data_IF_509969114063
#
_entry.id   IF_509969114063
#
_cell.length_a   1.000
_cell.length_b   1.000
_cell.length_c   1.000
_cell.angle_alpha   90.00
_cell.angle_beta   90.00
_cell.angle_gamma   90.00
#
_symmetry.space_group_name_H-M   'P 1'
#
loop_
_entity.id
_entity.type
_entity.pdbx_description
1 polymer ?
#
# COMPACT_ATOMS: atom_id res chain seq x y z
N UNK A 1 59.90 0.16 72.16
CA UNK A 1 58.98 -0.44 71.11
C UNK A 1 58.29 0.42 70.23
N UNK A 2 58.87 0.63 68.94
CA UNK A 2 58.43 1.59 67.66
C UNK A 2 57.53 0.86 66.68
N UNK A 3 56.63 1.26 66.39
CA UNK A 3 55.45 0.76 65.63
C UNK A 3 56.26 1.57 64.17
N UNK A 4 56.28 0.58 63.39
CA UNK A 4 56.50 0.92 61.83
C UNK A 4 55.29 1.19 60.92
N UNK A 5 54.56 1.95 60.91
CA UNK A 5 53.66 2.48 59.90
C UNK A 5 53.80 2.40 58.36
N UNK A 6 53.32 1.49 57.83
CA UNK A 6 54.00 1.53 56.15
C UNK A 6 52.45 1.87 55.38
N UNK A 7 52.98 2.92 54.86
CA UNK A 7 52.00 3.56 53.86
C UNK A 7 52.25 3.01 52.24
N UNK A 8 50.83 2.12 52.06
CA UNK A 8 50.65 1.75 50.98
C UNK A 8 50.07 2.65 49.97
N UNK A 9 50.83 3.11 48.99
CA UNK A 9 50.87 4.28 47.57
C UNK A 9 49.69 3.35 46.50
N UNK A 10 48.65 3.26 46.78
CA UNK A 10 47.88 2.42 45.38
C UNK A 10 48.37 3.57 44.28
N UNK A 11 49.01 3.38 43.45
CA UNK A 11 48.87 3.81 41.63
C UNK A 11 47.64 3.16 40.97
N UNK A 12 47.18 4.19 40.76
CA UNK A 12 45.73 4.22 40.01
C UNK A 12 46.43 4.34 38.81
N UNK A 13 46.16 3.54 38.11
CA UNK A 13 46.36 3.64 36.22
C UNK A 13 44.93 3.85 36.06
N UNK A 14 45.86 4.88 34.89
CA UNK A 14 44.36 5.73 34.33
C UNK A 14 44.25 4.90 33.10
N UNK A 15 43.60 3.93 32.68
CA UNK A 15 43.14 3.04 31.44
C UNK A 15 42.73 4.59 30.14
N UNK A 16 43.36 4.80 29.29
CA UNK A 16 42.45 5.56 28.47
C UNK A 16 42.11 5.12 27.65
N UNK A 17 40.73 5.46 27.02
CA UNK A 17 40.06 4.70 26.45
C UNK A 17 40.79 4.57 24.89
N UNK A 18 40.33 3.34 24.31
CA UNK A 18 40.52 3.29 23.23
C UNK A 18 40.33 4.25 22.16
N UNK A 19 40.80 4.60 21.18
CA UNK A 19 40.59 6.04 20.31
C UNK A 19 40.05 5.14 19.52
N UNK A 20 38.88 5.60 19.15
CA UNK A 20 38.08 5.27 17.92
C UNK A 20 38.78 5.30 16.85
N UNK A 21 39.04 4.51 15.51
CA UNK A 21 39.52 5.18 14.54
C UNK A 21 38.72 5.49 13.60
N UNK A 22 37.71 6.54 13.24
CA UNK A 22 36.84 6.92 12.26
C UNK A 22 37.85 6.03 11.08
N UNK A 23 36.95 4.80 10.86
CA UNK A 23 37.38 4.50 9.20
C UNK A 23 36.73 5.63 7.90
N UNK A 24 37.46 6.64 7.28
CA UNK A 24 36.97 7.32 6.62
C UNK A 24 36.72 6.46 5.47
N UNK A 25 35.33 5.90 5.51
CA UNK A 25 34.74 5.30 4.02
C UNK A 25 35.36 6.80 2.77
N UNK A 26 36.38 6.04 2.14
CA UNK A 26 36.52 6.66 1.00
C UNK A 26 35.54 6.95 0.59
N UNK A 27 34.82 7.90 0.28
CA UNK A 27 33.06 8.13 -1.06
C UNK A 27 34.31 7.59 -2.28
N UNK A 28 34.19 6.76 -2.69
CA UNK A 28 34.67 6.18 -4.20
C UNK A 28 33.51 6.68 -4.89
N UNK A 29 34.29 7.36 -5.84
CA UNK A 29 33.74 8.52 -7.28
C UNK A 29 32.90 7.58 -8.29
N UNK A 30 31.88 7.76 -7.77
CA UNK A 30 30.69 6.37 -8.21
C UNK A 30 30.72 7.20 -9.74
N UNK A 31 31.28 6.49 -10.53
CA UNK A 31 30.80 6.84 -11.92
C UNK A 31 29.73 7.69 -12.26
N UNK A 32 29.87 8.53 -13.31
CA UNK A 32 28.73 9.42 -13.06
C UNK A 32 27.78 8.47 -14.12
N UNK A 33 26.18 9.13 -13.80
CA UNK A 33 25.19 8.19 -14.00
C UNK A 33 25.24 7.85 -15.66
N UNK A 34 25.36 6.74 -16.11
CA UNK A 34 25.56 6.75 -17.51
C UNK A 34 24.00 7.12 -18.37
N UNK A 35 24.18 7.62 -19.54
CA UNK A 35 23.50 7.63 -20.52
C UNK A 35 22.00 6.74 -20.52
N UNK A 36 21.04 7.27 -20.28
CA UNK A 36 19.82 5.62 -20.63
C UNK A 36 20.11 4.95 -21.93
N UNK A 37 19.50 3.53 -21.45
CA UNK A 37 19.88 2.66 -22.42
C UNK A 37 19.23 3.11 -23.79
N UNK A 38 19.41 3.30 -24.84
CA UNK A 38 19.46 3.57 -25.90
C UNK A 38 17.95 2.62 -26.43
N UNK A 39 17.97 1.79 -25.87
CA UNK A 39 16.68 0.80 -26.07
C UNK A 39 15.39 1.03 -25.29
N UNK A 40 15.60 1.93 -24.39
CA UNK A 40 14.60 2.37 -23.57
C UNK A 40 14.15 4.01 -24.51
N UNK A 41 14.82 4.32 -25.29
CA UNK A 41 14.38 5.72 -25.73
C UNK A 41 12.94 5.70 -26.20
N UNK A 42 12.52 4.65 -26.83
CA UNK A 42 10.92 4.46 -27.46
C UNK A 42 10.05 4.83 -26.00
N UNK A 43 10.36 4.35 -25.00
CA UNK A 43 9.48 4.68 -24.34
C UNK A 43 9.66 6.25 -23.50
N UNK A 44 10.85 6.80 -23.81
CA UNK A 44 10.68 8.21 -23.05
C UNK A 44 9.52 9.32 -23.23
N UNK A 45 8.07 9.26 -24.39
CA UNK A 45 6.91 9.81 -24.46
C UNK A 45 6.71 9.43 -22.91
N UNK A 46 6.34 8.89 -22.45
CA UNK A 46 5.35 7.89 -21.50
C UNK A 46 6.49 8.31 -20.34
N UNK A 47 7.75 8.26 -19.94
CA UNK A 47 8.36 9.28 -19.05
C UNK A 47 8.09 10.32 -18.50
N UNK A 48 7.82 10.49 -16.91
CA UNK A 48 8.03 12.21 -16.11
C UNK A 48 7.03 12.66 -15.98
N UNK A 49 5.68 11.70 -16.48
CA UNK A 49 4.42 11.88 -16.62
C UNK A 49 3.44 10.71 -15.96
N UNK A 50 2.02 11.46 -15.22
CA UNK A 50 1.02 10.69 -15.16
C UNK A 50 -0.28 10.27 -16.04
N UNK A 51 -0.83 8.91 -16.47
CA UNK A 51 -1.55 9.08 -17.01
C UNK A 51 -2.77 8.49 -16.42
N UNK A 52 -3.84 9.00 -16.94
CA UNK A 52 -5.40 8.25 -16.95
C UNK A 52 -5.75 7.83 -17.59
N UNK A 53 -6.00 6.57 -17.48
CA UNK A 53 -6.45 5.61 -18.15
C UNK A 53 -8.37 5.15 -18.22
N UNK A 54 -9.17 4.98 -19.45
CA UNK A 54 -10.44 4.74 -19.17
C UNK A 54 -10.29 2.96 -19.76
N UNK A 55 -10.69 2.11 -18.89
CA UNK A 55 -10.93 0.56 -19.79
C UNK A 55 -11.91 0.67 -20.72
N UNK A 56 -11.45 -0.06 -21.77
CA UNK A 56 -11.86 -0.53 -23.03
C UNK A 56 -13.27 -1.58 -22.42
N UNK A 57 -14.24 -1.28 -22.81
CA UNK A 57 -15.73 -2.04 -22.80
C UNK A 57 -16.03 -2.59 -21.49
N UNK A 58 -15.96 -1.49 -20.53
CA UNK A 58 -15.86 -1.43 -18.89
C UNK A 58 -16.35 -0.09 -18.39
N UNK A 59 -17.42 0.10 -17.86
CA UNK A 59 -17.62 1.94 -17.66
C UNK A 59 -17.24 1.88 -16.15
N UNK A 60 -17.06 2.77 -15.94
CA UNK A 60 -16.62 3.45 -14.23
C UNK A 60 -15.12 2.72 -13.99
N UNK A 61 -14.28 1.82 -14.81
CA UNK A 61 -13.23 1.11 -14.57
C UNK A 61 -11.74 1.95 -14.95
N UNK A 62 -10.98 2.75 -14.03
CA UNK A 62 -10.18 3.64 -14.13
C UNK A 62 -9.05 3.31 -13.82
N UNK A 63 -7.83 3.43 -14.19
CA UNK A 63 -6.55 3.28 -13.82
C UNK A 63 -5.53 4.36 -14.29
N UNK A 64 -4.73 4.97 -12.95
CA UNK A 64 -3.97 5.86 -13.18
C UNK A 64 -2.45 5.38 -12.95
N UNK A 65 -1.69 5.44 -13.98
CA UNK A 65 -0.36 5.03 -14.02
C UNK A 65 0.66 5.94 -14.19
N UNK A 66 1.66 6.18 -13.13
CA UNK A 66 3.02 6.92 -13.28
C UNK A 66 3.98 5.79 -14.02
N UNK A 67 4.85 6.77 -14.92
CA UNK A 67 6.11 6.29 -15.62
C UNK A 67 7.51 7.08 -15.31
N UNK A 68 8.59 6.69 -14.87
CA UNK A 68 9.74 7.40 -13.93
C UNK A 68 10.85 6.34 -14.61
N UNK A 69 11.51 7.44 -14.27
CA UNK A 69 13.23 6.72 -14.94
C UNK A 69 13.76 5.94 -13.34
N UNK A 70 14.24 4.81 -13.56
CA UNK A 70 14.93 3.98 -12.20
C UNK A 70 16.24 3.70 -12.88
N UNK A 71 16.91 3.18 -11.47
CA UNK A 71 18.25 2.67 -11.62
C UNK A 71 19.37 3.75 -12.30
N UNK A 72 19.33 5.07 -12.51
CA UNK A 72 20.15 5.65 -13.07
C UNK A 72 20.15 6.09 -14.27
N UNK A 73 18.67 5.42 -14.78
CA UNK A 73 18.19 5.92 -16.24
C UNK A 73 18.30 4.49 -16.69
N UNK A 74 18.93 3.22 -16.40
CA UNK A 74 19.13 1.99 -16.80
C UNK A 74 18.01 1.06 -16.46
N UNK A 75 16.94 1.28 -15.84
CA UNK A 75 15.49 0.92 -15.91
C UNK A 75 14.16 2.06 -16.34
N UNK A 76 13.30 1.60 -16.80
CA UNK A 76 11.75 2.42 -15.95
C UNK A 76 11.00 1.49 -15.35
N UNK A 77 10.47 2.68 -14.43
CA UNK A 77 9.38 1.92 -13.39
C UNK A 77 8.02 2.82 -13.73
N UNK A 78 7.40 2.08 -13.70
CA UNK A 78 5.90 2.23 -13.85
C UNK A 78 4.93 1.50 -12.40
N UNK A 79 4.59 2.82 -12.28
CA UNK A 79 3.29 2.32 -10.81
C UNK A 79 2.20 2.60 -10.92
N UNK A 80 1.06 1.92 -11.36
CA UNK A 80 0.04 2.29 -11.35
C UNK A 80 -0.96 1.35 -10.35
N UNK A 81 -2.44 2.33 -10.41
CA UNK A 81 -3.64 1.86 -9.93
C UNK A 81 -5.07 1.61 -10.09
N UNK A 82 -5.37 0.61 -10.34
CA UNK A 82 -6.64 1.00 -10.77
C UNK A 82 -8.11 0.92 -9.64
N UNK A 83 -9.31 2.18 -9.78
CA UNK A 83 -9.94 2.76 -8.78
C UNK A 83 -9.37 2.88 -7.81
N UNK A 84 -8.36 3.71 -7.57
CA UNK A 84 -8.26 4.59 -6.41
C UNK A 84 -7.38 3.59 -5.82
N UNK A 85 -6.69 2.08 -6.16
CA UNK A 85 -5.83 1.46 -5.43
C UNK A 85 -6.65 0.33 -4.44
N UNK A 86 -7.99 -0.38 -5.87
CA UNK A 86 -8.69 -1.51 -5.69
C UNK A 86 -7.41 -2.52 -6.02
N UNK A 87 -6.68 -2.86 -6.88
CA UNK A 87 -5.56 -2.93 -7.51
C UNK A 87 -4.69 -2.20 -8.14
N UNK A 88 -3.59 -2.57 -8.22
CA UNK A 88 -2.17 -2.15 -8.94
C UNK A 88 -1.19 -2.82 -8.94
N UNK A 89 -0.15 -1.99 -9.44
CA UNK A 89 1.17 -2.77 -9.05
C UNK A 89 2.13 -2.06 -9.62
N UNK A 90 3.31 -2.76 -10.03
CA UNK A 90 4.52 -1.79 -10.34
C UNK A 90 5.53 -3.22 -11.26
N UNK A 91 5.69 -2.47 -12.25
CA UNK A 91 6.55 -2.70 -13.36
C UNK A 91 8.02 -2.19 -13.31
N UNK A 92 8.84 -2.88 -13.55
CA UNK A 92 10.03 -2.45 -13.98
C UNK A 92 10.34 -2.93 -14.83
N UNK A 93 11.09 -2.21 -16.01
CA UNK A 93 11.36 -2.33 -17.66
C UNK A 93 12.83 -2.52 -18.00
N UNK A 94 13.94 -3.28 -18.30
CA UNK A 94 14.93 -2.88 -18.26
C UNK A 94 15.57 -3.76 -19.81
N UNK A 95 16.61 -3.25 -20.04
CA UNK A 95 17.49 -4.00 -21.38
C UNK A 95 18.04 -5.28 -20.78
N UNK A 96 17.71 -6.37 -21.44
CA UNK A 96 18.12 -7.69 -21.15
C UNK A 96 19.56 -7.25 -22.63
N UNK A 97 20.68 -7.88 -21.90
CA UNK A 97 21.91 -7.27 -22.59
C UNK A 97 22.37 -8.50 -23.70
N UNK A 98 21.27 -9.43 -23.15
CA UNK A 98 21.93 -10.69 -23.60
C UNK A 98 21.38 -10.85 -25.24
N UNK A 99 20.01 -10.57 -25.20
CA UNK A 99 19.53 -10.59 -26.58
C UNK A 99 19.34 -8.89 -27.01
N UNK A 100 19.43 -8.03 -26.81
CA UNK A 100 19.19 -6.73 -26.99
C UNK A 100 17.88 -6.20 -26.92
N UNK A 101 16.77 -6.96 -26.27
CA UNK A 101 15.36 -6.84 -25.79
C UNK A 101 14.71 -6.31 -24.65
N UNK A 102 13.96 -5.73 -24.58
CA UNK A 102 13.16 -5.15 -23.50
C UNK A 102 12.35 -5.79 -22.34
N UNK A 103 12.35 -6.55 -21.64
CA UNK A 103 12.68 -7.40 -20.70
C UNK A 103 11.76 -6.63 -19.35
N UNK A 104 10.46 -7.02 -18.91
CA UNK A 104 9.86 -6.86 -17.96
C UNK A 104 9.30 -7.36 -16.68
N UNK A 105 9.56 -6.92 -15.55
CA UNK A 105 8.65 -7.70 -14.25
C UNK A 105 7.85 -6.98 -13.95
N UNK A 106 6.88 -7.37 -13.54
CA UNK A 106 5.28 -6.94 -13.22
C UNK A 106 4.96 -7.71 -11.81
N UNK A 107 4.80 -6.72 -10.88
CA UNK A 107 4.61 -7.20 -9.44
C UNK A 107 3.02 -6.74 -8.91
N UNK A 108 2.12 -7.09 -8.48
CA UNK A 108 0.84 -6.68 -8.34
C UNK A 108 0.43 -7.15 -6.98
N UNK A 109 -0.78 -6.23 -6.28
CA UNK A 109 -1.07 -6.36 -4.68
C UNK A 109 -2.35 -7.43 -5.20
N UNK A 110 -2.59 -8.16 -6.15
CA UNK A 110 -3.29 -9.25 -5.98
C UNK A 110 -2.47 -10.84 -5.86
N UNK A 111 -1.41 -10.73 -5.65
CA UNK A 111 -0.05 -11.72 -4.87
C UNK A 111 0.47 -12.77 -6.34
N UNK A 112 0.17 -12.03 -7.15
CA UNK A 112 0.72 -12.55 -8.42
C UNK A 112 1.23 -11.72 -9.47
N UNK A 113 2.49 -12.64 -10.28
CA UNK A 113 3.30 -11.66 -11.14
C UNK A 113 3.23 -12.06 -12.35
N UNK A 114 4.14 -11.14 -13.06
CA UNK A 114 4.35 -11.17 -14.23
C UNK A 114 5.85 -11.25 -15.02
N UNK A 115 6.37 -11.81 -15.85
CA UNK A 115 7.45 -11.28 -16.44
C UNK A 115 7.76 -11.36 -18.21
N UNK A 116 7.95 -10.66 -18.97
CA UNK A 116 7.61 -10.63 -20.58
C UNK A 116 8.84 -9.81 -21.08
N UNK A 117 8.24 -9.46 -22.27
CA UNK A 117 9.31 -8.75 -23.65
C UNK A 117 8.50 -7.92 -23.92
N UNK A 118 9.42 -6.81 -24.04
CA UNK A 118 8.51 -5.75 -24.72
C UNK A 118 9.42 -5.51 -26.29
N UNK A 119 9.19 -5.24 -27.43
CA UNK A 119 9.55 -5.20 -28.37
C UNK A 119 8.95 -4.24 -29.76
N UNK A 120 9.35 -3.36 -29.74
CA UNK A 120 8.90 -1.35 -30.84
C UNK A 120 8.79 -2.69 -31.72
N UNK A 121 7.34 -2.23 -32.07
CA UNK A 121 6.46 -2.13 -33.64
C UNK A 121 6.51 -1.20 -34.43
N UNK A 122 7.19 -0.28 -34.44
CA UNK A 122 6.92 0.87 -35.18
C UNK A 122 6.96 2.36 -34.14
N UNK A 123 6.84 3.58 -34.34
CA UNK A 123 6.93 4.78 -33.69
C UNK A 123 5.51 5.02 -33.04
N UNK A 124 6.52 4.91 -31.81
CA UNK A 124 5.68 4.47 -30.45
C UNK A 124 4.77 3.63 -30.08
N UNK A 125 5.00 2.26 -31.10
CA UNK A 125 3.60 0.68 -30.89
C UNK A 125 5.25 -0.08 -30.61
N UNK A 126 4.21 -0.68 -29.65
CA UNK A 126 5.41 -2.05 -28.68
C UNK A 126 4.43 -3.32 -28.52
N UNK A 127 5.29 -4.58 -29.29
CA UNK A 127 4.36 -5.79 -28.67
C UNK A 127 4.83 -6.25 -27.58
N UNK A 128 3.77 -6.84 -26.66
CA UNK A 128 4.53 -7.56 -25.63
C UNK A 128 3.38 -8.89 -25.39
N UNK A 129 4.71 -9.30 -25.08
CA UNK A 129 4.43 -10.95 -24.44
C UNK A 129 5.04 -10.81 -23.09
N UNK A 130 3.66 -11.53 -22.42
CA UNK A 130 3.99 -11.79 -20.99
C UNK A 130 3.35 -12.83 -20.33
N UNK A 131 4.05 -13.97 -19.21
CA UNK A 131 3.63 -15.33 -18.63
C UNK A 131 3.52 -14.95 -17.45
N UNK A 132 1.92 -15.05 -16.76
CA UNK A 132 1.72 -15.04 -15.77
C UNK A 132 1.94 -15.87 -14.70
N UNK A 133 2.50 -16.07 -13.59
CA UNK A 133 2.94 -16.61 -12.50
C UNK A 133 1.62 -16.26 -11.07
N UNK A 134 1.45 -17.30 -10.83
CA UNK A 134 0.88 -17.63 -9.48
C UNK A 134 -1.00 -16.60 -9.71
N UNK A 135 -1.61 -16.53 -10.79
CA UNK A 135 -3.13 -16.70 -11.10
C UNK A 135 -3.74 -18.12 -12.12
N UNK A 136 -4.26 -18.55 -11.69
CA UNK A 136 -5.16 -19.39 -11.96
C UNK A 136 -6.09 -19.26 -13.20
N UNK A 137 -5.82 -19.76 -14.38
CA UNK A 137 -6.44 -19.62 -15.64
C UNK A 137 -6.27 -18.67 -16.84
N UNK A 138 -4.62 -18.14 -16.47
CA UNK A 138 -3.81 -17.11 -17.38
C UNK A 138 -2.87 -17.46 -17.13
N UNK A 139 -2.50 -17.93 -18.46
CA UNK A 139 -0.67 -18.24 -18.21
C UNK A 139 0.07 -16.90 -19.13
N UNK A 140 -0.72 -17.01 -20.34
CA UNK A 140 0.12 -16.45 -21.42
C UNK A 140 -0.73 -14.73 -21.79
N UNK A 141 -0.51 -13.41 -21.68
CA UNK A 141 -1.32 -12.59 -22.02
C UNK A 141 -0.07 -11.86 -23.47
N UNK A 142 -0.58 -11.68 -24.75
CA UNK A 142 -0.10 -10.79 -25.75
C UNK A 142 -0.69 -9.26 -25.52
N UNK A 143 -0.06 -8.48 -25.53
CA UNK A 143 -0.78 -6.81 -25.84
C UNK A 143 0.02 -5.79 -26.98
N UNK A 144 -1.03 -4.94 -26.99
CA UNK A 144 0.20 -3.89 -28.18
C UNK A 144 -0.14 -2.84 -27.33
N UNK A 145 0.87 -1.79 -26.94
CA UNK A 145 0.90 -0.67 -26.28
C UNK A 145 1.19 0.62 -27.95
N UNK A 146 0.14 1.14 -27.73
CA UNK A 146 0.15 2.64 -28.81
C UNK A 146 0.28 3.64 -28.38
N UNK A 147 1.33 4.68 -28.64
CA UNK A 147 1.30 6.23 -27.95
C UNK A 147 1.03 6.50 -29.36
N UNK A 148 -0.30 7.14 -30.04
CA UNK A 148 -0.84 7.89 -30.78
C UNK A 148 -0.73 9.68 -31.13
N UNK A 149 -0.82 10.24 -32.18
CA UNK A 149 -0.30 11.12 -32.63
C UNK A 149 -1.35 12.38 -31.88
N UNK A 150 -2.50 11.54 -31.76
CA UNK A 150 -3.61 12.18 -30.68
C UNK A 150 -2.94 12.19 -29.31
N UNK A 151 -2.33 11.67 -28.82
CA UNK A 151 -1.24 12.18 -27.57
C UNK A 151 -1.90 11.25 -26.91
N UNK A 152 -2.79 9.89 -27.04
CA UNK A 152 -3.47 8.75 -26.53
C UNK A 152 -2.50 7.49 -25.89
N UNK A 153 -2.37 6.64 -25.12
CA UNK A 153 -1.46 6.08 -24.80
C UNK A 153 -2.70 4.65 -24.77
N UNK A 154 -2.68 3.98 -25.68
CA UNK A 154 -4.23 2.82 -25.49
C UNK A 154 -2.92 1.06 -25.72
N UNK A 155 -3.36 0.63 -24.57
CA UNK A 155 -2.85 -0.92 -24.50
C UNK A 155 -4.47 -1.75 -24.95
N UNK A 156 -3.91 -2.88 -25.52
CA UNK A 156 -4.97 -4.43 -25.86
C UNK A 156 -4.26 -5.06 -25.69
N UNK A 157 -4.91 -5.83 -24.90
CA UNK A 157 -4.37 -7.19 -24.44
C UNK A 157 -5.71 -8.82 -24.35
N UNK A 158 -5.08 -9.47 -25.19
CA UNK A 158 -5.31 -10.35 -25.46
C UNK A 158 -4.67 -11.88 -24.96
N UNK A 159 -5.93 -12.66 -23.99
CA UNK A 159 -5.16 -14.03 -23.69
C UNK A 159 -5.11 -15.02 -24.30
N UNK A 160 -3.52 -15.62 -24.38
CA UNK A 160 -3.69 -16.45 -25.23
C UNK A 160 -4.35 -17.98 -24.77
N UNK A 161 -5.24 -18.99 -25.49
CA UNK A 161 -5.75 -20.06 -24.50
C UNK A 161 -5.49 -21.13 -25.42
N UNK A 162 -5.63 -22.39 -25.77
CA UNK A 162 -5.85 -23.52 -26.51
C UNK A 162 -6.45 -23.58 -27.66
N UNK A 163 -7.75 -22.97 -27.47
CA UNK A 163 -8.40 -22.38 -28.70
C UNK A 163 -8.54 -21.20 -29.32
N UNK A 164 -6.96 -20.86 -29.16
CA UNK A 164 -6.60 -19.26 -29.77
C UNK A 164 -6.30 -17.78 -29.06
N UNK A 165 -6.63 -17.19 -29.45
CA UNK A 165 -6.55 -15.91 -28.48
C UNK A 165 -8.10 -14.77 -28.07
N UNK A 166 -8.58 -14.71 -27.32
CA UNK A 166 -9.76 -13.93 -26.78
C UNK A 166 -9.12 -12.45 -25.99
N UNK A 167 -9.82 -11.41 -26.35
CA UNK A 167 -9.60 -10.35 -25.45
C UNK A 167 -10.23 -10.42 -24.14
N UNK A 168 -9.11 -10.01 -23.63
CA UNK A 168 -8.80 -9.73 -22.23
C UNK A 168 -9.24 -8.49 -21.53
N UNK A 169 -8.32 -7.21 -22.14
CA UNK A 169 -9.04 -5.94 -22.09
C UNK A 169 -7.92 -4.92 -22.58
N UNK A 170 -7.85 -3.57 -21.63
CA UNK A 170 -7.54 -2.47 -22.52
C UNK A 170 -7.61 -1.40 -21.73
N UNK A 171 -6.85 -0.36 -21.56
CA UNK A 171 -7.14 1.08 -21.33
C UNK A 171 -6.66 1.91 -22.48
N UNK A 172 -7.64 3.28 -22.51
CA UNK A 172 -6.55 4.08 -23.30
C UNK A 172 -6.89 5.44 -22.24
N UNK A 173 -5.60 5.79 -22.48
CA UNK A 173 -4.48 6.66 -21.19
C UNK A 173 -4.59 7.95 -21.25
N UNK A 174 -4.61 9.70 -21.26
CA UNK A 174 -4.60 10.65 -21.26
C UNK A 174 -3.59 10.79 -20.37
N UNK A 175 -2.50 12.07 -20.66
CA UNK A 175 -1.90 12.63 -19.22
C UNK A 175 -2.66 13.16 -18.85
N UNK A 176 -2.66 13.42 -17.21
CA UNK A 176 -3.38 13.51 -15.88
C UNK A 176 -2.09 14.05 -14.53
N UNK A 177 -1.34 15.12 -14.86
CA UNK A 177 -0.60 15.55 -13.74
C UNK A 177 -1.06 15.63 -12.85
N UNK A 178 -2.31 15.66 -12.58
CA UNK A 178 -3.00 16.02 -11.14
C UNK A 178 -3.25 14.66 -10.52
N UNK A 179 -3.21 13.36 -10.84
CA UNK A 179 -3.41 12.33 -10.81
C UNK A 179 -2.20 12.01 -10.42
N UNK A 180 -2.04 10.57 -9.12
CA UNK A 180 -0.82 10.01 -8.11
C UNK A 180 -1.99 8.74 -8.34
N UNK A 181 -1.02 7.24 -8.55
CA UNK A 181 -1.27 6.07 -8.31
C UNK A 181 -0.99 6.06 -6.69
N UNK A 182 -2.55 5.11 -6.40
CA UNK A 182 -2.50 4.74 -4.84
C UNK A 182 -1.84 3.18 -4.71
N UNK A 183 -1.16 2.55 -4.26
CA UNK A 183 -1.09 1.19 -4.10
C UNK A 183 -1.58 0.87 -2.51
N UNK A 184 -2.51 0.06 -2.49
CA UNK A 184 -2.95 -0.65 -1.06
C UNK A 184 -1.87 -0.94 -0.52
N UNK A 185 -1.50 -0.62 0.66
CA UNK A 185 -0.56 -1.07 1.80
C UNK A 185 -1.55 -2.65 1.64
N UNK A 186 -0.44 -3.84 1.73
CA UNK A 186 -0.34 -4.85 2.55
C UNK A 186 -1.29 -4.65 4.33
N UNK A 187 -2.22 -4.87 4.10
CA UNK A 187 -2.56 -4.80 5.78
C UNK A 187 -1.70 -6.09 5.90
N UNK A 188 -1.03 -5.83 7.37
CA UNK A 188 0.09 -6.33 8.03
C UNK A 188 1.34 -5.99 7.69
N UNK A 189 1.33 -5.16 6.76
CA UNK A 189 3.27 -4.41 6.99
C UNK A 189 2.97 -3.12 7.39
N UNK A 190 2.01 -2.75 7.85
CA UNK A 190 1.98 -1.59 8.45
C UNK A 190 3.18 -1.21 9.35
N UNK A 191 3.46 -0.07 9.58
CA UNK A 191 4.19 -0.18 11.04
C UNK A 191 3.24 -0.28 12.01
N UNK A 192 3.98 -0.46 13.21
CA UNK A 192 3.04 -0.74 14.41
C UNK A 192 2.51 0.89 15.17
N UNK A 193 1.59 0.58 15.39
CA UNK A 193 0.62 2.08 15.97
C UNK A 193 1.04 1.98 17.48
N UNK A 194 1.11 2.51 18.03
CA UNK A 194 1.44 2.40 19.36
C UNK A 194 0.29 4.17 19.69
N UNK A 195 -0.40 3.90 21.03
CA UNK A 195 -0.86 4.88 21.72
C UNK A 195 -0.65 4.71 22.87
N UNK A 196 0.46 5.37 23.65
CA UNK A 196 0.64 4.68 24.79
C UNK A 196 1.14 3.21 25.16
N UNK A 197 0.38 2.42 26.10
CA UNK A 197 0.74 1.32 26.13
C UNK A 197 -0.57 0.65 24.99
N UNK A 198 -1.11 0.96 24.64
CA UNK A 198 -2.00 0.68 23.25
C UNK A 198 -1.17 0.07 21.60
N UNK A 199 -1.62 -0.88 21.52
CA UNK A 199 -1.22 -1.28 19.88
C UNK A 199 -2.38 -1.61 19.51
N UNK A 200 -2.51 -0.44 18.44
CA UNK A 200 -3.89 -0.48 17.11
C UNK A 200 -3.42 -1.92 15.82
N UNK A 201 -4.01 -1.90 15.45
CA UNK A 201 -3.87 -3.32 14.41
C UNK A 201 -5.10 -3.73 13.49
N UNK A 202 -5.35 -4.23 12.76
CA UNK A 202 -6.05 -4.43 11.65
C UNK A 202 -7.20 -3.23 11.03
N UNK A 203 -6.61 -2.19 11.20
CA UNK A 203 -7.73 -1.24 11.01
C UNK A 203 -7.88 -0.86 9.48
N UNK A 204 -9.47 -0.98 9.33
CA UNK A 204 -10.20 -0.96 7.94
C UNK A 204 -11.68 -0.28 7.88
N UNK A 205 -11.88 0.63 7.22
CA UNK A 205 -13.41 1.22 6.39
C UNK A 205 -13.73 0.16 5.61
N UNK A 206 -15.04 -0.42 5.81
CA UNK A 206 -15.44 -0.61 4.44
C UNK A 206 -15.96 0.30 3.83
N UNK A 207 -15.59 0.17 2.60
CA UNK A 207 -16.01 1.16 1.63
C UNK A 207 -17.29 0.91 0.80
N UNK A 208 -18.54 1.75 0.85
CA UNK A 208 -19.30 1.22 0.25
C UNK A 208 -19.90 1.80 -1.05
N UNK A 209 -18.62 2.46 -1.34
CA UNK A 209 -18.42 2.74 -3.18
C UNK A 209 -18.89 4.13 -3.73
N UNK A 210 -19.69 5.04 -2.45
CA UNK A 210 -20.62 6.11 -2.94
C UNK A 210 -20.46 7.26 -2.07
N UNK A 211 -20.32 8.09 -2.12
CA UNK A 211 -20.76 9.19 -1.26
C UNK A 211 -21.79 9.16 -0.16
N UNK A 212 -22.01 9.92 1.19
CA UNK A 212 -23.17 9.72 1.37
C UNK A 212 -24.02 8.25 2.06
N UNK A 213 -23.36 7.34 1.42
CA UNK A 213 -23.68 5.71 2.75
C UNK A 213 -22.79 5.97 3.44
N UNK A 214 -23.50 5.12 4.69
CA UNK A 214 -22.86 4.58 6.57
C UNK A 214 -21.92 3.79 5.46
N UNK A 215 -20.84 3.93 6.31
CA UNK A 215 -19.68 3.16 6.25
C UNK A 215 -19.37 2.83 7.55
N UNK A 216 -18.72 1.26 7.94
CA UNK A 216 -18.28 0.59 9.01
C UNK A 216 -16.94 0.71 9.00
N UNK A 217 -16.26 0.79 9.96
CA UNK A 217 -15.05 0.54 10.60
C UNK A 217 -14.23 -0.47 11.42
N UNK A 218 -13.68 -1.12 11.68
CA UNK A 218 -12.92 -2.11 12.26
C UNK A 218 -11.85 -2.29 12.34
N UNK A 219 -11.49 -2.39 14.22
CA UNK A 219 -10.41 -2.46 14.18
C UNK A 219 -9.87 -3.36 15.58
N UNK A 220 -8.47 -3.72 16.13
CA UNK A 220 -8.28 -4.05 16.91
C UNK A 220 -7.18 -3.51 17.79
N UNK A 221 -7.69 -3.45 19.39
CA UNK A 221 -6.74 -2.29 20.30
C UNK A 221 -6.45 -3.73 20.91
N UNK A 222 -4.77 -3.72 21.17
CA UNK A 222 -4.30 -4.52 22.15
C UNK A 222 -3.92 -4.04 23.32
N UNK A 223 -4.35 -4.21 24.38
CA UNK A 223 -3.27 -3.42 25.75
C UNK A 223 -2.19 -4.45 25.91
N UNK A 224 -0.67 -3.90 25.83
CA UNK A 224 0.57 -3.93 26.33
C UNK A 224 0.84 -3.36 27.51
N UNK A 225 0.37 -3.03 28.16
CA UNK A 225 0.46 -2.21 29.47
C UNK A 225 0.30 -2.89 30.58
N UNK A 226 -0.68 -3.52 30.40
CA UNK A 226 -1.35 -4.50 31.61
C UNK A 226 -2.62 -3.80 32.20
N UNK A 227 -2.79 -2.38 31.79
CA UNK A 227 -3.87 -1.96 32.76
C UNK A 227 -5.02 -1.91 32.01
N UNK A 228 -5.23 -2.00 30.68
CA UNK A 228 -6.27 -1.81 30.36
C UNK A 228 -6.23 -0.61 29.35
N UNK A 229 -7.76 0.11 28.75
CA UNK A 229 -7.72 1.49 28.75
C UNK A 229 -9.56 1.66 28.39
N UNK A 230 -10.04 2.31 28.00
CA UNK A 230 -11.50 2.33 27.35
C UNK A 230 -11.55 3.10 26.57
N UNK A 231 -12.49 2.21 25.07
CA UNK A 231 -12.16 3.77 23.59
C UNK A 231 -13.65 4.45 24.10
N UNK A 232 -14.04 5.26 24.13
CA UNK A 232 -14.17 6.59 24.87
C UNK A 232 -15.74 7.17 23.10
N UNK A 233 -15.23 7.16 22.05
CA UNK A 233 -15.41 7.00 21.22
C UNK A 233 -14.35 7.60 19.97
N UNK A 234 -15.26 7.75 18.21
CA UNK A 234 -14.28 7.93 17.44
C UNK A 234 -14.93 9.58 16.56
N UNK A 235 -14.21 10.16 15.65
CA UNK A 235 -14.55 10.93 14.79
C UNK A 235 -13.33 10.89 13.33
N UNK A 236 -14.52 11.57 12.52
CA UNK A 236 -13.63 11.44 11.23
C UNK A 236 -14.00 12.91 10.30
N UNK A 237 -13.11 13.45 9.71
CA UNK A 237 -13.60 14.64 8.64
C UNK A 237 -14.27 13.97 7.84
N UNK A 238 -14.23 12.36 7.58
CA UNK A 238 -14.67 11.84 6.29
C UNK A 238 -16.63 11.73 6.51
N UNK A 239 -16.89 12.26 7.97
CA UNK A 239 -18.40 11.57 7.82
C UNK A 239 -19.25 12.52 8.55
N UNK A 240 -20.44 12.64 9.13
CA UNK A 240 -20.75 13.80 9.63
C UNK A 240 -20.78 13.42 11.08
N UNK A 241 -20.84 11.79 11.50
CA UNK A 241 -20.65 11.72 12.71
C UNK A 241 -20.12 10.22 12.78
N UNK A 242 -19.56 10.01 13.84
CA UNK A 242 -19.29 8.22 14.23
C UNK A 242 -19.48 7.84 15.42
N UNK A 243 -20.32 6.49 15.12
CA UNK A 243 -21.08 6.24 16.01
C UNK A 243 -20.23 4.54 16.81
N UNK A 244 -20.46 4.68 18.11
CA UNK A 244 -19.87 3.13 18.31
C UNK A 244 -21.09 2.05 18.42
N UNK A 245 -21.56 1.42 17.59
CA UNK A 245 -22.49 0.26 17.50
C UNK A 245 -22.36 -0.81 18.20
N UNK A 246 -23.36 -1.55 18.72
CA UNK A 246 -23.38 -2.82 19.09
C UNK A 246 -24.83 -3.67 18.59
N UNK A 247 -24.43 -4.45 18.03
CA UNK A 247 -26.13 -5.31 17.21
C UNK A 247 -26.29 -6.16 19.02
N UNK A 248 -27.50 -5.68 19.05
CA UNK A 248 -28.24 -7.18 20.32
C UNK A 248 -29.48 -7.58 20.15
N UNK A 249 -28.84 -9.01 20.50
CA UNK A 249 -29.79 -9.93 19.51
C UNK A 249 -30.18 -10.23 21.07
N UNK A 250 -30.95 -10.12 22.09
CA UNK A 250 -31.43 -10.34 23.60
C UNK A 250 -32.67 -10.66 23.23
N UNK A 251 -33.21 -9.96 22.25
CA UNK A 251 -34.72 -9.67 21.80
C UNK A 251 -35.12 -10.79 20.74
N UNK A 252 -36.39 -10.47 20.69
CA UNK A 252 -36.86 -11.20 19.40
C UNK A 252 -36.19 -10.60 18.01
N UNK A 253 -35.44 -9.77 17.76
CA UNK A 253 -34.82 -9.20 16.68
C UNK A 253 -33.70 -8.93 16.90
N UNK A 254 -32.36 -8.49 15.89
CA UNK A 254 -31.45 -7.75 15.96
C UNK A 254 -31.72 -6.42 16.09
N UNK A 255 -31.46 -5.37 16.98
CA UNK A 255 -31.59 -4.27 17.14
C UNK A 255 -30.06 -3.60 17.00
N UNK A 256 -29.95 -2.53 16.94
CA UNK A 256 -28.62 -1.30 16.67
C UNK A 256 -28.75 -0.59 17.58
N UNK A 257 -27.53 -0.75 18.59
CA UNK A 257 -27.70 0.06 20.05
C UNK A 257 -26.23 0.68 19.89
N UNK A 258 -26.43 2.19 20.00
CA UNK A 258 -25.21 3.07 20.66
C UNK A 258 -24.63 3.14 22.05
N UNK A 259 -23.51 2.73 21.87
CA UNK A 259 -22.68 2.74 22.75
C UNK A 259 -21.76 3.61 23.57
N UNK A 260 -22.26 4.13 24.63
CA UNK A 260 -21.15 5.15 25.17
C UNK A 260 -19.46 4.90 25.32
N UNK A 261 -19.39 3.65 25.41
CA UNK A 261 -17.87 3.19 25.60
C UNK A 261 -17.52 1.82 25.42
N UNK A 262 -16.21 1.45 24.64
CA UNK A 262 -16.01 0.21 24.99
C UNK A 262 -14.51 -0.11 25.71
N UNK A 263 -14.59 -0.98 26.63
CA UNK A 263 -13.63 -1.56 27.42
C UNK A 263 -12.59 -1.93 26.41
N UNK A 264 -11.63 -1.74 26.70
CA UNK A 264 -9.78 -2.54 26.27
C UNK A 264 -9.75 -2.98 27.09
N UNK A 265 -9.63 -4.61 27.37
CA UNK A 265 -9.09 -5.41 28.40
C UNK A 265 -8.09 -5.60 28.77
N UNK A 266 -7.74 -5.49 30.53
CA UNK A 266 -6.13 -5.59 30.92
C UNK A 266 -5.39 -6.75 30.70
N UNK A 267 -4.38 -6.56 29.82
CA UNK A 267 -3.25 -7.69 29.13
C UNK A 267 -4.31 -8.29 28.11
N UNK A 268 -5.10 -7.71 27.39
CA UNK A 268 -6.21 -8.14 26.34
C UNK A 268 -5.82 -7.43 25.34
N UNK A 269 -7.56 -7.66 24.66
CA UNK A 269 -8.48 -6.94 23.18
C UNK A 269 -9.00 -6.54 23.55
N UNK A 270 -9.41 -5.66 22.17
CA UNK A 270 -10.90 -5.16 21.60
C UNK A 270 -10.91 -5.48 20.65
N UNK A 271 -11.71 -6.52 20.33
CA UNK A 271 -11.58 -6.63 18.82
C UNK A 271 -12.94 -6.24 18.45
N UNK A 272 -13.16 -5.46 17.25
CA UNK A 272 -14.15 -4.61 16.75
C UNK A 272 -14.02 -5.13 15.33
N UNK A 273 -14.67 -6.54 14.86
CA UNK A 273 -14.17 -7.21 13.61
C UNK A 273 -15.57 -7.40 12.91
N UNK A 274 -15.57 -7.64 11.29
CA UNK A 274 -16.77 -7.77 10.21
C UNK A 274 -17.20 -9.40 11.20
N UNK A 275 -18.63 -9.37 11.33
CA UNK A 275 -19.53 -10.13 11.90
C UNK A 275 -19.15 -10.28 13.36
N UNK A 276 -18.62 -9.46 14.07
CA UNK A 276 -18.53 -9.61 15.65
C UNK A 276 -20.28 -8.24 15.82
N UNK A 277 -20.53 -8.31 16.79
CA UNK A 277 -21.91 -7.49 17.32
C UNK A 277 -21.24 -5.71 17.52
N UNK A 278 -20.10 -5.40 17.08
CA UNK A 278 -19.01 -4.53 17.07
C UNK A 278 -18.72 -4.12 16.09
N UNK A 279 -19.15 -2.35 16.08
CA UNK A 279 -19.03 -1.75 14.61
C UNK A 279 -18.71 -0.23 15.05
N UNK A 280 -17.48 0.49 14.44
CA UNK A 280 -17.56 1.92 14.72
C UNK A 280 -18.22 2.78 12.72
N UNK A 281 -19.55 3.02 13.01
CA UNK A 281 -20.39 3.54 11.87
C UNK A 281 -20.13 4.76 11.19
N UNK A 282 -19.72 5.48 10.44
CA UNK A 282 -19.66 6.41 10.13
C UNK A 282 -20.52 6.84 8.75
N UNK A 283 -21.35 7.98 9.61
CA UNK A 283 -22.04 8.42 9.19
C UNK A 283 -22.03 9.45 7.69
N UNK A 284 -23.21 9.15 6.74
CA UNK A 284 -22.67 10.21 5.66
C UNK A 284 -21.69 10.13 4.85
N UNK A 285 -20.61 9.19 4.66
CA UNK A 285 -19.30 8.34 4.61
C UNK A 285 -18.93 9.17 3.45
N UNK A 286 -17.55 9.96 3.25
CA UNK A 286 -16.89 10.60 1.95
C UNK A 286 -15.93 9.62 1.52
N UNK A 287 -15.74 8.64 0.51
CA UNK A 287 -14.62 8.42 -0.04
C UNK A 287 -13.69 9.09 -0.54
N UNK A 288 -14.01 10.51 -0.87
CA UNK A 288 -13.29 11.15 -1.80
C UNK A 288 -12.17 11.81 -0.54
N UNK A 289 -12.70 11.84 1.01
CA UNK A 289 -12.02 12.19 1.74
C UNK A 289 -10.63 11.32 1.99
N UNK A 290 -10.46 9.98 1.23
CA UNK A 290 -8.95 8.90 1.73
C UNK A 290 -8.09 9.68 0.96
N UNK A 291 -7.03 9.55 1.07
CA UNK A 291 -5.70 9.91 0.53
C UNK A 291 -4.73 9.06 1.09
N UNK A 292 -4.46 8.13 -0.23
CA UNK A 292 -3.79 6.88 -0.45
C UNK A 292 -4.44 5.64 -0.21
N UNK A 293 -5.50 5.74 -0.48
CA UNK A 293 -6.24 4.87 0.14
C UNK A 293 -6.88 4.59 1.46
N UNK A 294 -6.19 5.07 2.45
CA UNK A 294 -6.98 5.25 3.39
C UNK A 294 -7.54 6.55 4.10
N UNK A 295 -8.27 6.19 5.09
CA UNK A 295 -9.36 7.24 6.26
C UNK A 295 -8.53 7.44 7.28
N UNK A 296 -8.21 8.71 7.78
CA UNK A 296 -8.00 9.12 9.13
C UNK A 296 -8.74 9.53 10.16
N UNK A 297 -8.97 8.51 10.94
CA UNK A 297 -9.58 8.83 11.86
C UNK A 297 -9.41 9.04 13.21
N UNK A 298 -9.61 9.96 13.82
CA UNK A 298 -9.28 10.23 15.40
C UNK A 298 -10.12 9.28 16.55
N UNK A 299 -9.29 8.77 17.02
CA UNK A 299 -9.97 7.25 18.61
C UNK A 299 -9.63 8.54 19.60
N UNK A 300 -10.37 8.28 20.57
CA UNK A 300 -10.71 9.22 22.01
C UNK A 300 -10.53 7.93 23.16
N UNK A 301 -9.32 7.99 23.83
CA UNK A 301 -9.02 6.65 24.86
C UNK A 301 -9.07 7.07 25.72
N UNK A 302 -9.25 6.92 27.52
CA UNK A 302 -9.95 7.79 28.10
C UNK A 302 -8.37 7.32 29.27
N UNK A 303 -7.46 7.10 28.41
CA UNK A 303 -6.16 6.70 29.79
C UNK A 303 -4.89 7.51 28.38
N UNK A 304 -5.09 6.64 26.86
CA UNK A 304 -4.41 7.28 25.98
C UNK A 304 -4.22 8.49 25.45
N UNK A 305 -5.79 8.96 25.68
CA UNK A 305 -6.33 10.07 24.71
C UNK A 305 -6.95 9.68 23.63
N UNK A 306 -6.64 11.17 22.77
CA UNK A 306 -6.91 11.27 21.26
C UNK A 306 -5.66 11.16 20.17
N UNK A 307 -6.22 10.28 19.63
CA UNK A 307 -4.58 9.59 18.58
C UNK A 307 -5.33 9.96 17.68
N UNK A 308 -4.55 10.00 16.33
CA UNK A 308 -5.29 9.96 14.81
C UNK A 308 -4.40 9.03 14.09
N UNK A 309 -5.60 7.83 13.84
CA UNK A 309 -5.13 6.92 13.21
C UNK A 309 -5.84 6.39 11.72
N UNK A 310 -5.09 5.84 11.05
CA UNK A 310 -5.00 5.76 9.74
C UNK A 310 -5.72 3.98 9.48
N UNK A 311 -6.43 4.08 8.79
CA UNK A 311 -7.62 3.00 8.19
C UNK A 311 -7.26 2.81 6.90
N UNK A 312 -6.96 1.36 6.56
CA UNK A 312 -7.09 0.84 5.03
C UNK A 312 -8.82 1.32 5.06
N UNK A 313 -9.25 1.72 3.34
CA UNK A 313 -10.22 1.60 2.32
C UNK A 313 -10.42 -0.01 2.19
N UNK A 314 -11.56 -0.38 2.55
CA UNK A 314 -11.51 -2.25 2.02
C UNK A 314 -13.20 -2.36 1.35
N UNK A 315 -13.31 -2.75 0.04
CA UNK A 315 -14.29 -3.08 -1.10
C UNK A 315 -15.08 -4.33 0.04
N UNK A 316 -14.35 -5.34 0.57
CA UNK A 316 -14.97 -6.10 1.49
C UNK A 316 -14.15 -6.14 2.86
N UNK A 317 -15.06 -5.89 3.58
CA UNK A 317 -14.53 -5.76 5.24
C UNK A 317 -14.20 -7.34 5.78
N UNK A 318 -14.54 -8.27 5.03
CA UNK A 318 -14.01 -9.66 5.77
C UNK A 318 -12.77 -9.99 5.02
N UNK A 319 -12.92 -9.88 3.61
CA UNK A 319 -11.36 -9.91 2.87
C UNK A 319 -10.15 -8.91 3.47
N UNK A 320 -10.83 -7.72 3.58
CA UNK A 320 -9.38 -6.49 4.02
C UNK A 320 -8.87 -6.81 5.82
N UNK A 321 -10.09 -7.66 6.49
CA UNK A 321 -9.58 -7.80 7.82
C UNK A 321 -8.84 -9.30 8.05
N UNK A 322 -9.27 -10.29 7.11
CA UNK A 322 -7.87 -11.47 6.59
C UNK A 322 -6.87 -11.01 6.28
N UNK A 323 -6.89 -9.98 5.25
CA UNK A 323 -5.41 -9.63 4.60
C UNK A 323 -4.85 -8.94 5.80
N UNK A 324 -5.05 -8.11 7.04
CA UNK A 324 -4.27 -8.21 8.22
C UNK A 324 -3.40 -9.61 9.01
N UNK A 325 -3.38 -10.32 8.04
CA UNK A 325 -2.77 -12.02 8.49
C UNK A 325 -3.47 -12.54 9.48
N UNK A 326 -3.11 -13.95 9.76
CA UNK A 326 -2.79 -14.46 10.84
C UNK A 326 -1.38 -14.62 11.19
N UNK A 327 -0.49 -14.00 12.48
CA UNK A 327 0.64 -14.42 12.54
C UNK A 327 0.95 -16.25 11.82
#
# INVERSE_FOLDING_TARGET
MKRLIIVMLAASALVAPPALVASSVVAQDLPAPAAPAAALDGLRPLIGRTWRGQAVGRAGVEDVARWDWALGGHAVRVVHSVNGGVYGGETLITLDKDTGGLVFHYFTTGGFHTTGTMKPAGPGVFEIEETVHGLDGIETLRSTATLGEDGVYRTRSLKVTEAGTETFGGFDYRPDPAATPVLPWLAGAEPELRAGALRLERRIVANPGEAGQDAAAYLKVVDTGGAGDVLLGAACACADKVEMHRIDRSGPGAAMVTDAEWAVPASGALEVRPGSPLHLMLMNFDPAKAVSGRMTLELTFRDAGTVRVDFALARDSRAGWAAFGTP
#
